data_IF_407396622998
#
_entry.id   IF_407396622998
#
_cell.length_a   1.000
_cell.length_b   1.000
_cell.length_c   1.000
_cell.angle_alpha   90.00
_cell.angle_beta   90.00
_cell.angle_gamma   90.00
#
_symmetry.space_group_name_H-M   'P 1'
#
loop_
_entity.id
_entity.type
_entity.pdbx_description
1 polymer ?
#
# COMPACT_ATOMS: atom_id res chain seq x y z
N UNK A 1 20.50 2.33 3.55
CA UNK A 1 19.30 3.33 2.52
C UNK A 1 18.81 4.52 2.99
N UNK A 2 18.69 5.68 2.06
CA UNK A 2 18.47 7.16 2.39
C UNK A 2 17.55 6.64 3.31
N UNK A 3 17.13 7.64 4.38
CA UNK A 3 16.12 8.05 4.84
C UNK A 3 15.29 9.01 4.50
N UNK A 4 14.71 8.65 2.87
CA UNK A 4 13.74 9.30 2.56
C UNK A 4 12.49 9.70 3.16
N UNK A 5 11.91 10.85 3.35
CA UNK A 5 11.12 11.49 4.45
C UNK A 5 10.22 10.91 3.86
N UNK A 6 9.57 9.18 4.00
CA UNK A 6 8.24 8.67 3.39
C UNK A 6 7.39 9.82 4.27
N UNK A 7 5.87 9.98 4.17
CA UNK A 7 4.80 10.95 4.58
C UNK A 7 3.99 9.74 5.04
N UNK A 8 3.59 10.16 6.54
CA UNK A 8 2.84 9.39 7.30
C UNK A 8 1.47 10.12 6.99
N UNK A 9 0.68 8.77 6.39
CA UNK A 9 -0.61 9.00 6.19
C UNK A 9 -2.01 8.30 7.42
N UNK A 10 -2.63 9.25 8.52
CA UNK A 10 -3.82 8.42 9.20
C UNK A 10 -4.44 8.53 8.65
N UNK A 11 -5.60 7.03 9.41
CA UNK A 11 -6.77 6.83 9.53
C UNK A 11 -7.41 8.57 9.76
N UNK A 12 -7.11 9.23 11.01
CA UNK A 12 -8.60 10.25 11.69
C UNK A 12 -7.80 11.52 11.00
N UNK A 13 -7.84 11.65 9.62
CA UNK A 13 -7.05 13.41 9.08
C UNK A 13 -8.46 14.02 8.63
N UNK A 14 -7.78 15.56 8.12
CA UNK A 14 -8.41 16.22 7.38
C UNK A 14 -8.87 15.83 5.93
N UNK A 15 -9.89 16.27 5.18
CA UNK A 15 -10.40 16.07 3.99
C UNK A 15 -9.36 16.65 2.56
N UNK A 16 -8.23 17.52 3.39
CA UNK A 16 -7.47 17.47 2.54
C UNK A 16 -6.04 16.61 2.66
N UNK A 17 -5.62 16.34 3.70
CA UNK A 17 -4.82 15.19 3.87
C UNK A 17 -5.24 14.16 3.92
N UNK A 18 -6.93 13.54 3.32
CA UNK A 18 -7.33 12.26 2.58
C UNK A 18 -7.26 12.63 0.97
N UNK A 19 -7.24 13.60 0.65
CA UNK A 19 -7.22 13.97 -0.95
C UNK A 19 -5.67 13.86 -1.06
N UNK A 20 -4.90 14.21 -0.29
CA UNK A 20 -3.43 14.00 -0.41
C UNK A 20 -2.90 12.49 -0.58
N UNK A 21 -3.47 11.55 0.43
CA UNK A 21 -2.86 11.02 0.48
C UNK A 21 -3.84 9.75 -0.57
N UNK A 22 -4.83 10.03 -1.01
CA UNK A 22 -5.58 9.51 -2.28
C UNK A 22 -4.57 9.41 -3.50
N UNK A 23 -3.94 10.98 -3.89
CA UNK A 23 -3.43 11.36 -4.53
C UNK A 23 -1.80 10.62 -4.52
N UNK A 24 -1.02 10.33 -3.20
CA UNK A 24 0.42 9.35 -3.49
C UNK A 24 0.18 7.98 -3.80
N UNK A 25 -1.19 7.52 -2.99
CA UNK A 25 -1.34 5.81 -3.37
C UNK A 25 -1.97 5.91 -4.77
N UNK A 26 -2.47 6.66 -5.29
CA UNK A 26 -2.55 6.59 -7.17
C UNK A 26 -1.20 7.29 -7.50
N UNK A 27 -0.41 7.95 -7.19
CA UNK A 27 0.94 8.25 -7.95
C UNK A 27 1.89 6.67 -7.83
N UNK A 28 1.96 5.33 -7.14
CA UNK A 28 3.05 4.99 -7.15
C UNK A 28 4.23 4.93 -6.33
N UNK A 29 3.93 6.12 -5.77
CA UNK A 29 4.84 6.23 -4.65
C UNK A 29 4.89 5.04 -3.40
N UNK A 30 5.49 5.03 -2.81
CA UNK A 30 5.91 4.68 -1.40
C UNK A 30 5.13 5.07 -0.50
N UNK A 31 3.81 5.63 0.24
CA UNK A 31 3.44 5.68 1.69
C UNK A 31 3.84 4.99 2.79
N UNK A 32 4.02 5.84 3.77
CA UNK A 32 3.60 4.86 5.15
C UNK A 32 2.45 5.65 5.62
N UNK A 33 1.64 4.16 6.42
CA UNK A 33 0.50 4.95 7.37
C UNK A 33 0.41 4.42 8.40
N UNK A 34 -0.32 5.27 9.43
CA UNK A 34 -0.55 4.67 10.83
C UNK A 34 -0.87 3.18 10.53
N UNK A 35 -1.06 2.77 11.78
CA UNK A 35 -1.91 1.06 12.35
C UNK A 35 -3.39 1.07 11.98
N UNK A 36 -3.70 2.21 11.89
CA UNK A 36 -5.44 2.51 11.73
C UNK A 36 -6.05 2.54 10.22
N UNK A 37 -5.09 3.31 9.47
CA UNK A 37 -5.66 3.00 8.24
C UNK A 37 -4.78 1.89 7.62
N UNK A 38 -3.76 1.02 8.01
CA UNK A 38 -3.69 -0.41 7.50
C UNK A 38 -4.62 -0.87 8.06
N UNK A 39 -5.45 -1.30 8.78
CA UNK A 39 -6.84 -2.28 9.02
C UNK A 39 -7.63 -1.97 8.78
N UNK A 40 -7.76 -0.67 8.79
CA UNK A 40 -8.95 0.37 7.65
C UNK A 40 -9.34 -0.54 6.16
N UNK A 41 -7.87 -0.84 5.60
CA UNK A 41 -7.90 -1.46 3.92
C UNK A 41 -8.61 -2.90 4.63
N UNK A 42 -8.07 -3.55 5.55
CA UNK A 42 -8.96 -4.50 5.86
C UNK A 42 -10.07 -5.04 6.29
N UNK A 43 -10.56 -4.12 6.28
CA UNK A 43 -12.21 -3.97 6.98
C UNK A 43 -13.41 -3.78 5.72
N UNK A 44 -12.80 -2.65 4.88
CA UNK A 44 -13.78 -2.20 3.86
C UNK A 44 -14.14 -3.00 2.79
N UNK A 45 -12.52 -3.91 2.18
CA UNK A 45 -13.02 -4.65 1.52
C UNK A 45 -11.60 -5.84 1.75
N UNK A 46 -12.75 -6.97 0.94
CA UNK A 46 -12.12 -8.40 0.62
C UNK A 46 -10.16 -8.47 0.39
N UNK A 47 -9.28 -8.22 0.49
CA UNK A 47 -7.92 -8.65 -0.64
C UNK A 47 -7.77 -9.43 -1.48
N UNK A 48 -7.18 -9.33 -2.49
CA UNK A 48 -7.31 -9.90 -3.52
C UNK A 48 -6.71 -10.74 -3.68
N UNK A 49 -5.63 -10.96 -2.27
CA UNK A 49 -4.75 -11.49 -1.73
C UNK A 49 -3.69 -11.42 -0.26
N UNK A 50 -3.38 -12.34 0.22
CA UNK A 50 -3.12 -11.91 1.74
C UNK A 50 -1.40 -12.69 1.56
N UNK A 51 -0.74 -12.54 2.43
CA UNK A 51 1.02 -12.96 2.56
C UNK A 51 1.40 -13.69 1.29
N UNK A 52 1.56 -12.58 -0.23
CA UNK A 52 3.11 -12.96 -0.71
C UNK A 52 3.86 -12.78 -1.23
N UNK A 53 4.93 -13.36 -1.75
CA UNK A 53 5.96 -12.72 -2.22
C UNK A 53 5.15 -11.86 -3.61
N UNK A 54 6.02 -10.93 -4.12
CA UNK A 54 5.84 -10.34 -4.88
C UNK A 54 6.79 -10.11 -5.66
N UNK A 55 6.73 -9.67 -7.30
CA UNK A 55 8.44 -9.18 -7.64
C UNK A 55 8.14 -8.15 -8.83
N UNK A 56 7.02 -8.08 -8.76
CA UNK A 56 6.52 -6.69 -9.52
C UNK A 56 6.39 -5.16 -9.29
N UNK A 57 6.90 -5.21 -7.18
CA UNK A 57 6.72 -3.89 -6.88
C UNK A 57 7.42 -2.87 -7.32
N UNK A 58 7.12 -1.39 -7.97
CA UNK A 58 7.91 -0.50 -8.78
C UNK A 58 9.22 -0.37 -7.35
N UNK A 59 10.42 -0.26 -8.63
CA UNK A 59 11.71 -0.07 -7.18
C UNK A 59 12.06 -1.27 -6.70
N UNK A 60 11.32 -2.51 -7.12
CA UNK A 60 11.49 -4.24 -6.50
C UNK A 60 11.66 -4.69 -7.76
N UNK A 61 11.92 -4.55 -8.69
CA UNK A 61 11.74 -5.37 -10.02
C UNK A 61 12.80 -6.56 -10.14
N UNK A 62 12.25 -7.58 -9.86
CA UNK A 62 13.02 -8.94 -9.90
C UNK A 62 13.29 -9.47 -8.63
N UNK A 63 13.16 -8.83 -7.75
CA UNK A 63 13.51 -8.85 -6.09
C UNK A 63 12.45 -9.77 -5.13
N UNK A 64 12.06 -10.53 -4.99
CA UNK A 64 10.55 -11.00 -3.94
C UNK A 64 11.12 -9.82 -2.56
N UNK A 65 9.43 -9.24 -2.73
CA UNK A 65 9.08 -8.48 -1.56
C UNK A 65 8.08 -9.58 -0.93
N UNK A 66 8.10 -9.40 0.60
CA UNK A 66 7.36 -9.98 1.15
C UNK A 66 5.66 -8.95 1.55
N UNK A 67 4.75 -8.94 0.82
CA UNK A 67 3.57 -8.00 0.95
C UNK A 67 2.60 -9.04 2.03
N UNK A 68 2.13 -8.42 3.13
CA UNK A 68 1.05 -8.51 3.93
C UNK A 68 0.28 -8.45 3.15
N UNK A 69 -0.79 -7.79 2.59
CA UNK A 69 -2.00 -7.92 1.29
C UNK A 69 -2.01 -7.26 0.43
N UNK A 70 -2.77 -7.60 -0.77
CA UNK A 70 -2.93 -6.26 -1.88
C UNK A 70 -4.61 -6.11 -2.11
N UNK A 71 -4.75 -5.04 -2.40
CA UNK A 71 -6.38 -4.88 -2.61
C UNK A 71 -6.06 -4.19 -3.86
N UNK A 72 -7.31 -3.79 -4.71
CA UNK A 72 -8.08 -3.10 -5.48
C UNK A 72 -9.84 -3.41 -5.84
N UNK A 73 -10.37 -2.15 -6.38
CA UNK A 73 -11.55 -1.96 -6.72
C UNK A 73 -11.45 -2.18 -8.35
N UNK A 74 -12.72 -3.23 -8.49
CA UNK A 74 -13.10 -3.00 -10.39
C UNK A 74 -11.99 -3.23 -10.69
N UNK A 75 -11.69 -2.31 -11.90
CA UNK A 75 -10.84 -2.70 -13.34
C UNK A 75 -9.56 -1.22 -12.35
N UNK A 76 -8.95 -1.75 -11.22
CA UNK A 76 -7.68 -0.69 -10.89
C UNK A 76 -6.29 -1.26 -10.68
N UNK A 77 -5.63 -0.70 -10.21
CA UNK A 77 -4.20 -1.84 -10.06
C UNK A 77 -3.74 -1.84 -8.34
N UNK A 78 -3.60 -3.10 -8.36
CA UNK A 78 -3.39 -3.48 -7.17
C UNK A 78 -2.25 -2.17 -6.30
N UNK A 79 -2.94 -1.97 -5.10
CA UNK A 79 -2.52 -1.30 -4.14
C UNK A 79 -1.89 -2.34 -3.12
N UNK A 80 -0.60 -2.63 -2.94
CA UNK A 80 -0.11 -3.61 -2.07
C UNK A 80 0.39 -2.86 -0.42
N UNK A 81 0.17 -3.88 0.44
CA UNK A 81 1.00 -3.54 1.76
C UNK A 81 1.81 -4.05 2.68
N UNK A 82 2.45 -3.54 2.99
CA UNK A 82 3.38 -4.49 4.20
C UNK A 82 3.96 -3.57 5.43
N UNK A 83 4.43 -4.05 6.37
CA UNK A 83 5.49 -3.94 7.31
C UNK A 83 6.23 -4.25 7.64
N UNK A 84 6.79 -2.91 8.28
CA UNK A 84 8.54 -2.66 8.48
C UNK A 84 8.65 -4.35 9.45
N UNK A 85 10.40 -4.61 9.77
CA UNK A 85 10.90 -5.89 10.41
C UNK A 85 10.36 -5.62 11.86
N UNK A 86 10.53 -4.80 12.27
CA UNK A 86 10.28 -4.27 13.87
C UNK A 86 8.98 -3.95 13.85
N UNK A 87 7.60 -4.00 12.93
CA UNK A 87 6.21 -3.93 12.92
C UNK A 87 5.70 -2.67 13.12
N UNK A 88 6.74 -1.94 13.58
CA UNK A 88 6.08 -0.45 14.03
C UNK A 88 5.78 0.57 13.25
N UNK A 89 6.05 0.00 11.92
CA UNK A 89 5.63 1.30 10.61
C UNK A 89 4.70 0.11 9.49
N UNK A 90 3.95 1.31 8.71
CA UNK A 90 2.88 0.31 7.69
C UNK A 90 3.07 1.09 6.95
N UNK A 91 3.70 0.34 5.59
CA UNK A 91 3.71 0.82 4.19
C UNK A 91 2.81 0.34 3.43
N UNK A 92 2.45 1.53 2.70
CA UNK A 92 2.13 0.93 0.72
C UNK A 92 2.40 1.32 -0.44
N UNK A 93 2.22 0.61 -1.37
CA UNK A 93 2.53 0.99 -2.63
C UNK A 93 1.65 0.63 -3.89
N UNK A 94 0.92 1.66 -4.48
CA UNK A 94 0.25 1.39 -5.99
C UNK A 94 1.41 0.20 -6.87
N UNK A 95 0.79 -0.76 -7.19
CA UNK A 95 1.49 -1.23 -8.08
C UNK A 95 1.40 -1.23 -9.90
N UNK A 96 1.84 -1.74 -10.93
CA UNK A 96 1.36 -1.76 -11.75
C UNK A 96 0.41 -2.79 -12.41
N UNK A 97 0.14 -3.90 -11.78
CA UNK A 97 -0.30 -5.03 -11.69
C UNK A 97 -1.79 -5.08 -11.83
N UNK A 98 -2.71 -5.19 -13.00
CA UNK A 98 -3.77 -5.10 -12.89
C UNK A 98 -4.60 -5.83 -11.82
N UNK A 99 -6.01 -5.75 -11.40
CA UNK A 99 -7.00 -6.48 -10.66
C UNK A 99 -7.15 -8.11 -11.72
N UNK A 100 -6.97 -9.35 -11.50
CA UNK A 100 -7.00 -10.38 -12.00
C UNK A 100 -8.81 -10.89 -11.78
N UNK A 101 -9.49 -10.24 -11.25
CA UNK A 101 -10.61 -10.59 -10.97
C UNK A 101 -11.95 -10.06 -11.23
N UNK A 102 -11.33 -9.08 -12.34
CA UNK A 102 -12.90 -8.52 -12.72
C UNK A 102 -14.04 -8.89 -13.96
#
# INVERSE_FOLDING_TARGET
MPEETVRVFKRECSKEEWAEFIRVMHSGEVFECDEAMYMYWLEVLPPIFMYQAITFLPGHEGHPMRVDFGFAEGADCITVFWRSLDRKRFFGQRTKEMNPYR
#
